data_IF_486786961310
#
_entry.id   IF_486786961310
#
_cell.length_a   1.000
_cell.length_b   1.000
_cell.length_c   1.000
_cell.angle_alpha   90.00
_cell.angle_beta   90.00
_cell.angle_gamma   90.00
#
_symmetry.space_group_name_H-M   'P 1'
#
loop_
_entity.id
_entity.type
_entity.pdbx_description
1 polymer ?
#
# COMPACT_ATOMS: atom_id res chain seq x y z
N UNK A 1 8.51 19.11 15.19
CA UNK A 1 8.00 18.79 14.07
C UNK A 1 8.25 17.31 13.14
N UNK A 2 9.99 17.55 13.23
CA UNK A 2 10.66 16.11 13.09
C UNK A 2 10.23 14.65 13.70
N UNK A 3 9.57 14.92 15.19
CA UNK A 3 9.66 13.88 15.72
C UNK A 3 7.85 12.84 15.32
N UNK A 4 7.08 13.89 15.71
CA UNK A 4 5.76 13.41 14.32
C UNK A 4 5.55 13.23 13.25
N UNK A 5 6.81 13.29 12.47
CA UNK A 5 6.86 13.05 10.84
C UNK A 5 7.43 11.76 11.31
N UNK A 6 8.57 11.55 11.73
CA UNK A 6 8.99 10.09 12.15
C UNK A 6 8.06 8.89 12.84
N UNK A 7 7.17 9.74 13.43
CA UNK A 7 5.98 8.77 14.62
C UNK A 7 4.94 7.87 13.89
N UNK A 8 4.87 9.47 12.23
CA UNK A 8 3.35 8.87 11.42
C UNK A 8 3.98 8.25 10.30
N UNK A 9 5.51 8.35 9.92
CA UNK A 9 6.06 7.18 9.05
C UNK A 9 5.66 5.74 10.00
N UNK A 10 6.24 5.63 11.13
CA UNK A 10 5.95 4.16 11.76
C UNK A 10 4.62 3.96 11.46
N UNK A 11 3.33 4.51 11.66
CA UNK A 11 1.91 4.11 12.30
C UNK A 11 1.86 3.91 10.64
N UNK A 12 1.93 4.83 9.31
CA UNK A 12 1.64 4.20 8.14
C UNK A 12 2.11 3.20 8.29
N UNK A 13 3.69 2.62 8.18
CA UNK A 13 4.19 1.60 7.78
C UNK A 13 4.07 0.04 8.54
N UNK A 14 3.30 0.63 9.76
CA UNK A 14 2.91 -0.50 10.29
C UNK A 14 1.66 -1.06 9.75
N UNK A 15 0.73 0.06 9.41
CA UNK A 15 -1.05 -0.21 8.81
C UNK A 15 -0.29 -0.84 7.25
N UNK A 16 0.66 -0.18 7.06
CA UNK A 16 0.94 -0.91 5.57
C UNK A 16 1.27 -2.78 5.70
N UNK A 17 1.96 -2.98 6.75
CA UNK A 17 2.40 -4.54 7.51
C UNK A 17 1.09 -5.31 7.33
N UNK A 18 0.30 -4.36 8.05
CA UNK A 18 -1.14 -5.25 8.52
C UNK A 18 -1.72 -6.13 7.44
N UNK A 19 -2.26 -4.68 6.33
CA UNK A 19 -2.84 -4.67 5.48
C UNK A 19 -2.06 -5.76 4.81
N UNK A 20 -1.09 -5.59 4.32
CA UNK A 20 -0.54 -6.67 3.30
C UNK A 20 -0.09 -7.44 3.77
N UNK A 21 0.18 -8.02 5.45
CA UNK A 21 0.02 -9.70 6.05
C UNK A 21 -1.75 -10.17 5.65
N UNK A 22 -2.52 -9.74 5.70
CA UNK A 22 -3.93 -9.70 5.60
C UNK A 22 -4.08 -10.17 4.37
N UNK A 23 -3.63 -9.29 3.39
CA UNK A 23 -3.91 -9.83 1.72
C UNK A 23 -3.58 -11.39 1.33
N UNK A 24 -2.00 -11.41 2.05
CA UNK A 24 -1.56 -12.34 1.79
C UNK A 24 -1.97 -13.78 2.57
N UNK A 25 -2.48 -13.55 3.84
CA UNK A 25 -3.06 -14.72 4.31
C UNK A 25 -4.55 -15.07 4.16
N UNK A 26 -5.45 -14.45 4.20
CA UNK A 26 -6.49 -14.42 4.10
C UNK A 26 -7.18 -12.82 2.69
N UNK A 27 -6.64 -13.21 1.58
CA UNK A 27 -6.98 -12.72 0.28
C UNK A 27 -8.38 -12.18 0.05
N UNK A 28 -8.93 -12.90 0.35
CA UNK A 28 -10.66 -12.97 -0.06
C UNK A 28 -11.04 -11.52 0.90
N UNK A 29 -10.44 -11.47 2.59
CA UNK A 29 -11.43 -10.16 2.61
C UNK A 29 -11.28 -8.99 2.52
N UNK A 30 -10.02 -8.96 1.03
CA UNK A 30 -9.28 -7.46 0.76
C UNK A 30 -10.27 -7.39 -0.66
N UNK A 31 -9.83 -8.71 -1.16
CA UNK A 31 -10.21 -8.42 -2.65
C UNK A 31 -11.33 -8.71 -2.79
N UNK A 32 -12.33 -9.16 -2.03
CA UNK A 32 -14.04 -9.31 -2.54
C UNK A 32 -14.60 -7.98 -2.42
N UNK A 33 -14.38 -6.99 -1.56
CA UNK A 33 -14.60 -5.74 -2.28
C UNK A 33 -14.07 -4.66 -3.22
N UNK A 34 -12.86 -4.87 -3.23
CA UNK A 34 -12.29 -4.56 -4.18
C UNK A 34 -12.42 -4.64 -5.94
N UNK A 35 -12.78 -6.22 -6.16
CA UNK A 35 -12.56 -6.62 -7.03
C UNK A 35 -13.81 -7.72 -7.53
N UNK A 36 -14.54 -7.53 -6.42
CA UNK A 36 -15.79 -8.28 -6.83
C UNK A 36 -15.91 -9.58 -6.76
N UNK A 37 -16.87 -10.12 -7.79
CA UNK A 37 -17.06 -12.07 -8.04
C UNK A 37 -15.86 -12.50 -8.52
N UNK A 38 -14.99 -11.66 -9.52
CA UNK A 38 -13.68 -12.19 -9.85
C UNK A 38 -12.54 -12.22 -9.20
N UNK A 39 -12.79 -11.40 -7.47
CA UNK A 39 -11.45 -11.75 -6.30
C UNK A 39 -11.35 -13.33 -6.18
N UNK A 40 -12.35 -14.13 -6.00
CA UNK A 40 -12.51 -15.43 -5.53
C UNK A 40 -11.57 -16.41 -6.44
N UNK A 41 -11.25 -16.23 -7.62
CA UNK A 41 -10.80 -16.77 -8.41
C UNK A 41 -9.35 -17.31 -7.92
N UNK A 42 -8.97 -18.33 -8.19
CA UNK A 42 -7.48 -18.85 -8.05
C UNK A 42 -6.49 -18.01 -8.36
N UNK A 43 -6.44 -17.49 -9.42
CA UNK A 43 -5.91 -16.28 -9.98
C UNK A 43 -5.74 -15.21 -10.06
N UNK A 44 -6.75 -14.38 -9.38
CA UNK A 44 -6.83 -12.96 -8.40
C UNK A 44 -6.50 -13.60 -6.68
N UNK A 45 -6.74 -14.49 -6.42
CA UNK A 45 -6.14 -14.80 -4.92
C UNK A 45 -4.59 -14.45 -5.09
N UNK A 46 -4.08 -15.27 -6.28
CA UNK A 46 -2.02 -15.17 -6.14
C UNK A 46 -2.00 -13.94 -6.25
N UNK A 47 -2.43 -12.86 -7.21
CA UNK A 47 -2.23 -11.66 -7.23
C UNK A 47 -2.37 -10.51 -6.06
N UNK A 48 -3.54 -10.98 -5.03
CA UNK A 48 -3.76 -10.51 -4.22
C UNK A 48 -3.06 -10.35 -2.94
N UNK A 49 -2.27 -11.85 -3.20
CA UNK A 49 -1.41 -12.25 -1.80
C UNK A 49 -0.15 -11.25 -2.19
N UNK A 50 0.59 -11.61 -3.79
CA UNK A 50 1.68 -11.03 -4.37
C UNK A 50 1.67 -9.70 -4.15
N UNK A 51 0.53 -8.72 -3.66
CA UNK A 51 0.42 -7.44 -3.67
C UNK A 51 0.63 -7.41 -2.36
N UNK A 52 0.27 -8.16 -0.89
CA UNK A 52 -0.09 -8.16 0.01
C UNK A 52 1.26 -8.56 0.63
N UNK A 53 2.20 -9.25 0.11
CA UNK A 53 3.37 -9.48 0.44
C UNK A 53 4.45 -8.61 0.00
N UNK A 54 4.26 -7.87 -1.45
CA UNK A 54 4.69 -6.70 -1.64
C UNK A 54 4.82 -5.55 -0.54
N UNK A 55 3.48 -5.28 -0.16
CA UNK A 55 3.31 -4.29 0.87
C UNK A 55 3.70 -4.22 2.21
N UNK A 56 3.49 -5.83 2.71
CA UNK A 56 4.86 -6.09 4.20
C UNK A 56 5.50 -5.62 4.19
N UNK A 57 6.62 -6.01 3.18
CA UNK A 57 7.43 -5.72 2.66
C UNK A 57 8.61 -4.54 2.60
N UNK A 58 7.28 -3.35 2.16
CA UNK A 58 7.63 -2.40 2.44
C UNK A 58 7.73 -1.19 3.48
N UNK A 59 6.52 -2.02 3.97
CA UNK A 59 6.13 -1.77 5.49
C UNK A 59 6.91 -1.82 6.30
N UNK A 60 8.18 -3.44 6.49
CA UNK A 60 9.02 -3.41 7.36
C UNK A 60 10.02 -3.08 6.98
N UNK A 61 10.61 -2.73 6.14
CA UNK A 61 11.73 -2.16 5.49
C UNK A 61 11.82 -1.02 5.99
N UNK A 62 10.73 0.11 6.02
CA UNK A 62 10.67 0.89 6.53
C UNK A 62 10.42 1.44 8.05
N UNK A 63 9.73 0.37 9.06
CA UNK A 63 10.16 -0.09 10.56
C UNK A 63 11.17 -0.29 10.78
N UNK A 64 12.36 -1.23 10.04
CA UNK A 64 13.36 -1.69 10.04
C UNK A 64 14.64 -0.62 9.88
N UNK A 65 14.23 0.37 9.24
CA UNK A 65 15.27 1.47 8.62
C UNK A 65 16.03 2.19 10.39
N UNK A 66 17.14 2.50 9.95
CA UNK A 66 18.15 2.72 10.87
C UNK A 66 18.16 4.00 10.69
N UNK A 67 18.24 4.68 9.81
CA UNK A 67 18.29 6.10 9.54
C UNK A 67 16.87 6.79 9.04
N UNK A 68 16.78 8.26 9.03
CA UNK A 68 16.19 9.05 8.49
C UNK A 68 16.44 8.72 7.05
N UNK A 69 17.48 8.57 6.37
CA UNK A 69 17.28 8.47 5.12
C UNK A 69 16.76 7.02 4.58
N UNK A 70 17.35 6.14 5.28
CA UNK A 70 16.55 5.04 4.93
C UNK A 70 15.19 5.02 5.26
N UNK A 71 14.32 5.50 5.99
CA UNK A 71 13.09 6.05 6.05
C UNK A 71 12.67 6.23 4.76
N UNK A 72 13.20 7.37 4.34
CA UNK A 72 12.60 8.43 3.04
C UNK A 72 12.61 7.65 2.12
N UNK A 73 13.76 6.56 1.82
CA UNK A 73 13.76 5.40 0.20
C UNK A 73 12.92 4.56 0.69
N UNK A 74 12.02 4.13 2.22
CA UNK A 74 11.40 3.35 1.74
C UNK A 74 10.01 3.60 1.67
N UNK A 75 9.76 5.26 2.05
CA UNK A 75 8.51 5.78 1.81
C UNK A 75 8.17 6.15 0.49
N UNK A 76 9.24 6.49 -0.22
CA UNK A 76 9.10 6.63 -1.75
C UNK A 76 8.80 5.71 -2.05
N UNK A 77 9.64 4.58 -1.64
CA UNK A 77 9.48 3.43 -2.80
C UNK A 77 7.93 2.86 -2.00
N UNK A 78 7.59 2.93 -1.27
CA UNK A 78 6.21 2.70 -1.16
C UNK A 78 5.24 3.72 -2.24
N UNK A 79 5.24 5.04 -2.22
CA UNK A 79 4.62 5.64 -2.78
C UNK A 79 4.26 5.43 -4.07
N UNK A 80 6.05 5.06 -4.60
CA UNK A 80 5.48 4.62 -6.23
C UNK A 80 4.90 3.55 -6.75
N UNK A 81 5.02 2.68 -5.54
CA UNK A 81 3.97 1.18 -5.54
C UNK A 81 2.86 1.73 -5.26
N UNK A 82 1.93 2.51 -4.54
CA UNK A 82 0.72 3.43 -4.48
C UNK A 82 0.62 3.98 -5.32
N UNK A 83 1.20 4.44 -6.49
CA UNK A 83 1.38 5.19 -7.66
C UNK A 83 1.11 4.44 -8.89
N UNK A 84 1.60 2.82 -8.88
CA UNK A 84 1.81 2.06 -9.46
C UNK A 84 0.06 1.30 -9.59
N UNK A 85 -0.41 1.06 -8.37
CA UNK A 85 -1.98 0.46 -8.16
C UNK A 85 -2.77 1.40 -9.00
N UNK A 86 -2.41 2.53 -8.71
CA UNK A 86 -3.43 4.01 -9.35
C UNK A 86 -3.37 3.69 -10.83
N UNK A 87 -2.38 3.72 -11.52
CA UNK A 87 -2.14 3.56 -12.98
C UNK A 87 -2.67 2.25 -13.73
N UNK A 88 -2.32 1.31 -12.54
CA UNK A 88 -2.95 0.43 -12.79
C UNK A 88 -4.40 0.00 -12.95
N UNK A 89 -5.55 0.27 -12.08
CA UNK A 89 -6.47 0.46 -11.22
C UNK A 89 -7.41 1.66 -12.62
N UNK A 90 -6.58 2.40 -13.22
CA UNK A 90 -7.02 3.52 -14.49
C UNK A 90 -7.00 2.99 -15.52
N UNK A 91 -5.79 2.12 -15.62
CA UNK A 91 -5.69 0.89 -16.99
C UNK A 91 -7.02 0.18 -17.04
N UNK A 92 -7.30 -0.24 -16.00
CA UNK A 92 -8.39 -1.39 -16.14
C UNK A 92 -9.77 -0.67 -16.42
N UNK A 93 -10.42 -2.42 -15.96
CA UNK A 93 -12.10 -1.68 -16.66
C UNK A 93 -12.52 -1.19 -15.55
N UNK A 94 -13.99 -0.89 -15.78
CA UNK A 94 -15.06 0.08 -14.55
C UNK A 94 -15.21 -0.85 -14.09
N UNK A 95 -15.13 -1.02 -12.28
CA UNK A 95 -16.19 -1.74 -11.48
C UNK A 95 -16.54 -0.37 -10.57
N UNK A 96 -17.96 -0.78 -9.90
CA UNK A 96 -18.42 -0.10 -8.43
C UNK A 96 -17.27 0.61 -7.99
N UNK A 97 -16.50 0.13 -7.36
CA UNK A 97 -15.29 0.07 -6.67
C UNK A 97 -14.15 1.33 -6.70
N UNK A 98 -14.30 1.17 -8.34
CA UNK A 98 -12.79 1.97 -8.88
C UNK A 98 -12.43 3.21 -8.69
N UNK A 99 -13.70 3.93 -7.98
CA UNK A 99 -13.24 5.81 -7.78
C UNK A 99 -12.88 5.73 -6.45
N UNK A 100 -13.33 4.78 -5.17
CA UNK A 100 -12.65 4.91 -4.12
C UNK A 100 -11.46 3.96 -4.27
N UNK A 101 -11.20 2.44 -4.55
CA UNK A 101 -9.20 2.57 -4.93
C UNK A 101 -8.38 3.80 -5.83
N UNK A 102 -9.29 4.10 -6.68
CA UNK A 102 -8.09 5.57 -7.20
C UNK A 102 -7.93 6.50 -6.24
N UNK A 103 -8.87 7.18 -5.48
CA UNK A 103 -8.82 7.61 -4.29
C UNK A 103 -7.71 7.50 -2.91
N UNK A 104 -8.21 6.31 -2.53
CA UNK A 104 -7.17 5.13 -1.55
C UNK A 104 -5.69 5.68 -2.01
N UNK A 105 -5.49 4.88 -3.30
CA UNK A 105 -3.86 4.90 -4.10
C UNK A 105 -3.11 6.56 -4.34
N UNK A 106 -4.15 7.00 -4.65
CA UNK A 106 -4.04 8.61 -4.78
C UNK A 106 -3.18 9.21 -3.70
N UNK A 107 -4.37 8.85 -2.46
CA UNK A 107 -3.90 10.11 -1.00
C UNK A 107 -2.66 9.03 -0.69
N UNK A 108 -2.52 7.84 -1.01
CA UNK A 108 -1.36 7.01 -0.06
C UNK A 108 -0.12 7.34 -1.32
N UNK A 109 -0.43 7.77 -1.96
CA UNK A 109 0.80 8.49 -3.24
C UNK A 109 0.89 9.32 -2.13
N UNK A 110 0.26 10.08 -1.95
CA UNK A 110 0.40 11.75 -2.05
C UNK A 110 1.01 11.62 -0.34
N UNK A 111 0.14 10.94 0.83
CA UNK A 111 0.95 11.06 1.75
C UNK A 111 2.33 10.96 2.20
N UNK A 112 2.43 9.71 1.56
CA UNK A 112 3.73 8.95 1.78
C UNK A 112 4.98 10.13 1.03
N UNK A 113 4.28 10.54 -0.03
CA UNK A 113 5.55 11.95 -0.32
C UNK A 113 5.87 12.65 0.31
N UNK A 114 4.69 12.95 0.95
CA UNK A 114 4.65 13.74 2.01
C UNK A 114 5.68 13.68 3.76
N UNK A 115 5.42 12.17 3.97
CA UNK A 115 6.22 12.08 5.07
C UNK A 115 7.45 11.90 4.60
N UNK A 116 7.39 11.56 3.01
CA UNK A 116 9.33 11.33 3.22
C UNK A 116 10.00 12.89 2.85
N UNK A 117 9.82 13.96 2.18
CA UNK A 117 9.64 15.44 2.42
C UNK A 117 10.18 15.93 4.23
N UNK A 118 9.25 15.10 4.47
CA UNK A 118 9.46 15.50 6.39
C UNK A 118 10.18 14.60 7.52
N UNK A 119 10.45 13.83 7.04
CA UNK A 119 11.78 12.76 7.58
C UNK A 119 13.19 13.40 7.32
#
# INVERSE_FOLDING_TARGET
MAANAHQAARIMAAGRVLIGATMLAAPDLVAAPWVGEDARTPGARVIVRALGARDAVLGAGTLAAGDRAEVRRWLIASSASDAADFVATLAGPRSPARAAVLAVAAAATVTGLAAAASV
#
